data_IF_117540221665
#
_entry.id   IF_117540221665
#
_cell.length_a   1.000
_cell.length_b   1.000
_cell.length_c   1.000
_cell.angle_alpha   90.00
_cell.angle_beta   90.00
_cell.angle_gamma   90.00
#
_symmetry.space_group_name_H-M   'P 1'
#
loop_
_entity.id
_entity.type
_entity.pdbx_description
1 polymer ?
#
# COMPACT_ATOMS: atom_id res chain seq x y z
N UNK A 1 -5.71 -11.77 0.91
CA UNK A 1 -5.96 -10.28 1.83
C UNK A 1 -4.99 -9.63 1.05
N UNK A 2 -6.15 -7.98 0.96
CA UNK A 2 -5.83 -6.80 0.04
C UNK A 2 -5.35 -5.80 1.23
N UNK A 3 -5.16 -4.83 0.70
CA UNK A 3 -5.11 -3.36 1.74
C UNK A 3 -5.58 -2.29 0.45
N UNK A 4 -6.27 -1.03 1.21
CA UNK A 4 -5.87 -0.20 0.18
C UNK A 4 -5.08 0.82 1.08
N UNK A 5 -4.19 1.48 0.76
CA UNK A 5 -3.22 2.17 1.39
C UNK A 5 -3.13 3.79 0.30
N UNK A 6 -3.39 4.42 1.12
CA UNK A 6 -2.98 6.01 0.30
C UNK A 6 -1.12 6.64 0.22
N UNK A 7 -1.06 6.93 -0.56
CA UNK A 7 0.52 7.36 -0.68
C UNK A 7 0.48 8.43 -1.72
N UNK A 8 1.10 9.65 -1.88
CA UNK A 8 1.40 10.59 -2.90
C UNK A 8 -0.23 11.19 -3.09
N UNK A 9 -1.08 11.58 -2.48
CA UNK A 9 -2.40 11.32 -2.52
C UNK A 9 -3.25 10.65 -3.40
N UNK A 10 -2.98 9.56 -3.74
CA UNK A 10 -3.63 8.64 -3.88
C UNK A 10 -4.48 7.68 -3.55
N UNK A 11 -4.92 6.82 -3.63
CA UNK A 11 -5.32 5.42 -3.55
C UNK A 11 -5.14 4.13 -4.15
N UNK A 12 -4.19 3.43 -3.71
CA UNK A 12 -3.69 2.13 -4.32
C UNK A 12 -4.26 0.81 -3.40
N UNK A 13 -4.84 -0.19 -3.95
CA UNK A 13 -4.74 -1.55 -3.83
C UNK A 13 -4.03 -2.65 -3.60
N UNK A 14 -3.28 -2.82 -3.03
CA UNK A 14 -2.35 -3.73 -2.59
C UNK A 14 -2.32 -4.84 -2.20
N UNK A 15 -2.24 -6.28 -2.53
CA UNK A 15 -1.95 -7.78 -2.29
C UNK A 15 -0.50 -7.77 -1.64
N UNK A 16 -0.17 -8.74 -1.27
CA UNK A 16 1.43 -9.22 -1.18
C UNK A 16 1.90 -9.84 -2.18
N UNK A 17 2.79 -9.44 -2.42
CA UNK A 17 3.62 -9.46 -3.95
C UNK A 17 3.21 -8.70 -5.19
N UNK A 18 2.42 -7.79 -4.52
CA UNK A 18 2.33 -6.69 -5.68
C UNK A 18 3.14 -6.20 -6.13
N UNK A 19 3.74 -5.74 -7.61
CA UNK A 19 4.31 -4.53 -7.69
C UNK A 19 3.45 -3.31 -8.30
N UNK A 20 3.59 -2.30 -7.54
CA UNK A 20 2.88 -0.88 -7.87
C UNK A 20 3.44 0.11 -8.08
N UNK A 21 3.06 1.02 -8.98
CA UNK A 21 3.72 2.38 -9.09
C UNK A 21 3.02 3.54 -8.62
N UNK A 22 3.94 4.30 -7.81
CA UNK A 22 3.30 5.48 -6.62
C UNK A 22 4.18 6.51 -6.93
N UNK A 23 4.27 7.60 -6.34
CA UNK A 23 4.64 8.62 -6.68
C UNK A 23 5.90 8.60 -5.45
N UNK A 24 7.14 9.63 -5.24
CA UNK A 24 7.98 9.73 -4.95
C UNK A 24 7.80 9.54 -3.36
N UNK A 25 8.91 8.53 -3.06
CA UNK A 25 9.14 8.04 -1.55
C UNK A 25 9.97 8.57 -1.16
N UNK A 26 10.39 9.22 0.22
CA UNK A 26 11.46 8.93 0.93
C UNK A 26 12.04 8.12 1.35
N UNK A 27 13.39 7.17 0.57
CA UNK A 27 13.72 6.26 0.80
C UNK A 27 14.93 6.05 -0.27
N UNK A 28 16.24 5.37 0.02
CA UNK A 28 16.82 5.05 -1.20
C UNK A 28 16.46 3.67 -2.27
N UNK A 29 16.95 3.45 -2.90
CA UNK A 29 16.54 2.09 -4.04
C UNK A 29 17.19 1.05 -2.72
N UNK A 30 16.13 0.03 -3.00
CA UNK A 30 16.03 -0.97 -1.94
C UNK A 30 16.18 -1.36 -0.52
N UNK A 31 15.69 -0.21 -0.39
CA UNK A 31 15.28 0.47 1.29
C UNK A 31 13.52 -0.29 1.39
N UNK A 32 13.39 -0.57 2.34
CA UNK A 32 12.26 -1.06 2.81
C UNK A 32 11.06 0.08 3.80
N UNK A 33 10.32 0.93 2.92
CA UNK A 33 9.30 1.61 3.39
C UNK A 33 8.10 1.37 4.06
N UNK A 34 7.46 1.84 5.54
CA UNK A 34 6.18 1.64 5.79
C UNK A 34 5.16 2.26 5.15
N UNK A 35 4.22 1.97 5.02
CA UNK A 35 3.52 2.64 4.21
C UNK A 35 2.30 2.77 5.59
N UNK A 36 2.16 4.05 6.33
CA UNK A 36 1.44 3.89 7.51
C UNK A 36 -0.27 4.40 7.51
N UNK A 37 -0.20 4.94 6.24
CA UNK A 37 -1.90 5.17 6.20
C UNK A 37 -2.82 4.12 5.06
N UNK A 38 -2.68 3.35 6.19
CA UNK A 38 -3.86 2.18 5.53
C UNK A 38 -5.59 2.26 5.77
N UNK A 39 -5.93 2.62 4.82
CA UNK A 39 -7.47 3.61 4.78
C UNK A 39 -8.87 1.68 4.83
N UNK A 40 -7.71 0.72 4.43
CA UNK A 40 -8.67 -0.25 4.71
C UNK A 40 -8.03 -1.92 4.42
N UNK A 41 -8.48 -2.56 4.90
CA UNK A 41 -7.68 -4.01 5.10
C UNK A 41 -8.32 -4.99 4.78
N UNK A 42 -8.59 -6.27 3.82
CA UNK A 42 -9.70 -6.91 3.31
C UNK A 42 -9.10 -8.18 3.53
N UNK A 43 -9.67 -9.55 3.69
CA UNK A 43 -9.40 -11.24 3.86
C UNK A 43 -10.58 -11.88 3.05
N UNK A 44 -10.63 -11.80 1.65
CA UNK A 44 -11.56 -12.05 1.13
C UNK A 44 -13.00 -11.45 1.40
N UNK A 45 -14.06 -11.76 1.65
CA UNK A 45 -15.61 -11.23 1.82
C UNK A 45 -15.72 -10.41 3.63
N UNK A 46 -14.32 -10.04 4.34
CA UNK A 46 -14.53 -9.73 5.30
C UNK A 46 -13.53 -8.33 5.33
N UNK A 47 -14.02 -6.79 5.61
CA UNK A 47 -13.37 -5.96 5.78
C UNK A 47 -13.04 -5.48 7.16
N UNK A 48 -11.53 -4.76 7.84
CA UNK A 48 -11.24 -4.19 8.56
C UNK A 48 -10.36 -3.11 8.73
#
# INVERSE_FOLDING_TARGET
>A
MFAIVRTGGKQYRVAAGDKIVVEKLDGEAGSSITLGDILLAGEGSELK
#
